data_IF_493793025855
#
_entry.id   IF_493793025855
#
_cell.length_a   1.000
_cell.length_b   1.000
_cell.length_c   1.000
_cell.angle_alpha   90.00
_cell.angle_beta   90.00
_cell.angle_gamma   90.00
#
_symmetry.space_group_name_H-M   'P 1'
#
loop_
_entity.id
_entity.type
_entity.pdbx_description
1 polymer ?
#
# COMPACT_ATOMS: atom_id res chain seq x y z
N UNK A 1 22.46 1.69 23.13
CA UNK A 1 21.45 2.34 23.70
C UNK A 1 21.29 3.27 22.44
N UNK A 2 20.60 2.75 21.21
CA UNK A 2 20.78 2.80 20.39
C UNK A 2 19.85 4.01 19.50
N UNK A 3 19.98 5.43 19.68
CA UNK A 3 19.02 6.51 19.26
C UNK A 3 18.65 6.49 17.50
N UNK A 4 17.29 6.30 17.82
CA UNK A 4 16.58 6.20 15.90
C UNK A 4 16.83 7.87 15.76
N UNK A 5 17.96 8.05 14.56
CA UNK A 5 17.91 9.21 14.10
C UNK A 5 17.08 9.58 12.83
N UNK A 6 16.14 10.48 12.63
CA UNK A 6 15.46 10.83 11.68
C UNK A 6 16.32 11.24 10.33
N UNK A 7 16.14 10.55 8.76
CA UNK A 7 16.81 10.61 7.86
C UNK A 7 16.56 12.24 7.20
N UNK A 8 17.75 12.87 6.85
CA UNK A 8 17.16 13.88 6.28
C UNK A 8 17.43 13.22 4.62
N UNK A 9 15.96 14.15 3.68
CA UNK A 9 16.03 13.56 2.35
C UNK A 9 16.92 14.46 1.85
N UNK A 10 18.44 14.15 0.54
CA UNK A 10 18.91 15.03 -0.04
C UNK A 10 18.55 15.45 -1.43
N UNK A 11 17.20 15.24 -1.90
CA UNK A 11 16.63 15.04 -2.85
C UNK A 11 15.03 15.85 -3.02
N UNK A 12 15.10 16.92 -3.75
CA UNK A 12 13.64 17.10 -4.39
C UNK A 12 12.64 16.37 -4.77
N UNK A 13 11.80 16.39 -3.97
CA UNK A 13 10.49 15.54 -4.86
C UNK A 13 10.19 15.61 -6.05
N UNK A 14 10.42 14.40 -6.78
CA UNK A 14 10.01 14.50 -8.48
C UNK A 14 8.57 14.55 -8.51
N UNK A 15 8.39 15.59 -9.08
CA UNK A 15 6.66 15.06 -9.62
C UNK A 15 6.46 14.61 -11.24
N UNK A 16 5.38 13.58 -11.28
CA UNK A 16 4.85 13.53 -12.64
C UNK A 16 3.30 13.53 -12.71
N UNK A 17 3.03 14.36 -13.91
CA UNK A 17 1.89 14.33 -14.61
C UNK A 17 1.23 13.19 -15.48
N UNK A 18 -0.11 12.76 -14.51
CA UNK A 18 -0.86 11.23 -15.10
C UNK A 18 -2.02 11.79 -16.07
N UNK A 19 -2.53 11.66 -16.99
CA UNK A 19 -4.26 11.81 -17.21
C UNK A 19 -4.71 10.62 -16.66
N UNK A 20 -5.81 10.64 -16.45
CA UNK A 20 -6.66 9.48 -16.27
C UNK A 20 -7.58 9.52 -17.12
N UNK A 21 -7.77 8.07 -17.82
CA UNK A 21 -8.14 7.56 -18.86
C UNK A 21 -9.60 7.59 -18.64
N UNK A 22 -10.00 7.71 -17.80
CA UNK A 22 -11.50 7.88 -17.99
C UNK A 22 -12.21 9.02 -17.66
N UNK A 23 -11.81 10.41 -17.26
CA UNK A 23 -12.08 11.62 -17.38
C UNK A 23 -11.05 12.78 -17.63
N UNK A 24 -10.25 12.24 -18.53
CA UNK A 24 -9.18 13.07 -18.89
C UNK A 24 -8.49 14.03 -17.75
N UNK A 25 -8.36 14.02 -16.33
CA UNK A 25 -8.20 14.86 -15.42
C UNK A 25 -6.80 14.46 -15.72
N UNK A 26 -6.06 15.45 -15.44
CA UNK A 26 -4.30 15.30 -14.97
C UNK A 26 -4.34 15.45 -13.79
N UNK A 27 -3.72 14.42 -13.54
CA UNK A 27 -3.16 14.21 -11.87
C UNK A 27 -1.43 14.51 -11.50
N UNK A 28 -0.97 15.18 -10.66
CA UNK A 28 0.55 15.24 -10.26
C UNK A 28 0.43 14.28 -9.34
N UNK A 29 1.26 13.47 -9.37
CA UNK A 29 1.70 12.41 -8.50
C UNK A 29 3.59 12.37 -7.79
N UNK A 30 3.90 12.49 -7.13
CA UNK A 30 5.13 12.53 -6.27
C UNK A 30 5.75 10.75 -6.87
N UNK A 31 6.64 11.13 -7.95
CA UNK A 31 7.44 9.63 -8.03
C UNK A 31 8.81 9.83 -7.25
N UNK A 32 8.91 8.81 -5.92
CA UNK A 32 10.29 8.55 -5.44
C UNK A 32 10.83 7.67 -5.91
N UNK A 33 12.17 7.99 -7.12
CA UNK A 33 12.88 7.38 -7.85
C UNK A 33 13.83 6.73 -7.39
N UNK A 34 13.75 6.40 -6.46
CA UNK A 34 15.33 5.38 -5.38
C UNK A 34 14.80 4.14 -5.36
N UNK A 35 15.46 3.77 -6.28
CA UNK A 35 15.81 2.26 -6.21
C UNK A 35 16.14 1.69 -4.95
N UNK A 36 15.79 1.17 -3.59
CA UNK A 36 16.30 1.15 -2.24
C UNK A 36 16.16 -0.07 -2.30
N UNK A 37 18.13 -0.81 -1.73
CA UNK A 37 18.26 -2.43 -1.61
C UNK A 37 17.97 -2.01 -0.05
N UNK A 38 16.09 -2.46 0.05
CA UNK A 38 16.13 -2.43 1.29
C UNK A 38 16.77 -3.74 2.70
N UNK A 39 17.51 -3.23 3.53
CA UNK A 39 18.28 -3.77 3.83
C UNK A 39 17.46 -4.30 5.23
N UNK A 40 16.92 -5.81 5.19
CA UNK A 40 16.19 -6.51 6.23
C UNK A 40 14.62 -5.84 5.84
N UNK A 41 13.70 -6.62 6.00
CA UNK A 41 12.48 -6.93 6.26
C UNK A 41 11.34 -5.92 5.55
N UNK A 42 11.07 -5.72 4.32
CA UNK A 42 10.32 -5.39 3.37
C UNK A 42 9.10 -4.55 3.98
N UNK A 43 8.76 -5.55 4.83
CA UNK A 43 6.66 -5.39 5.81
C UNK A 43 7.37 -4.49 6.79
N UNK A 44 8.52 -4.64 7.74
CA UNK A 44 8.99 -3.59 8.71
C UNK A 44 8.76 -1.83 7.90
N UNK A 45 9.63 -1.71 7.11
CA UNK A 45 9.71 -0.70 6.07
C UNK A 45 7.79 0.04 5.61
N UNK A 46 7.21 -1.30 5.12
CA UNK A 46 5.74 -0.24 4.60
C UNK A 46 5.41 -0.03 5.58
N UNK A 47 5.48 -1.03 7.19
CA UNK A 47 4.45 -0.51 8.20
C UNK A 47 4.96 1.44 8.55
N UNK A 48 6.52 1.29 8.97
CA UNK A 48 6.94 2.21 10.01
C UNK A 48 7.26 3.27 9.00
N UNK A 49 7.60 3.16 7.95
CA UNK A 49 7.79 4.60 6.98
C UNK A 49 6.58 5.15 6.24
N UNK A 50 6.10 4.39 5.26
CA UNK A 50 5.21 4.72 4.90
C UNK A 50 3.55 4.94 4.95
N UNK A 51 3.17 3.79 6.06
CA UNK A 51 2.45 3.95 6.92
C UNK A 51 1.81 4.82 8.16
N UNK A 52 3.48 4.86 8.59
CA UNK A 52 3.59 6.52 9.65
C UNK A 52 3.05 7.45 9.04
N UNK A 53 3.51 8.00 7.75
CA UNK A 53 3.41 9.27 7.42
C UNK A 53 2.11 9.43 7.08
N UNK A 54 1.31 8.22 6.64
CA UNK A 54 -0.15 8.44 6.18
C UNK A 54 -0.91 8.45 7.21
N UNK A 55 -0.56 8.11 8.80
CA UNK A 55 -1.37 8.34 9.77
C UNK A 55 -2.00 9.45 10.36
N UNK A 56 -1.24 10.65 9.68
CA UNK A 56 -1.51 12.14 10.39
C UNK A 56 -2.62 12.72 9.05
N UNK A 57 -2.41 12.12 8.28
CA UNK A 57 -3.05 12.98 7.05
C UNK A 57 -5.22 12.73 7.04
N UNK A 58 -4.95 14.29 7.73
CA UNK A 58 -6.14 14.86 7.49
C UNK A 58 -7.47 15.35 6.42
N UNK A 59 -7.12 14.52 5.22
CA UNK A 59 -7.54 14.28 4.12
C UNK A 59 -8.24 12.66 3.44
N UNK A 60 -9.36 12.70 3.06
CA UNK A 60 -9.38 11.49 2.25
C UNK A 60 -8.76 10.59 1.74
N UNK A 61 -7.92 9.29 1.66
CA UNK A 61 -6.95 9.17 0.68
C UNK A 61 -7.16 7.22 0.83
N UNK A 62 -6.49 6.77 -0.23
CA UNK A 62 -6.98 5.52 -0.84
C UNK A 62 -5.95 4.95 -0.86
N UNK A 63 -5.60 3.63 -0.30
CA UNK A 63 -4.16 2.73 -0.29
C UNK A 63 -4.41 1.68 -1.10
N UNK A 64 -3.82 1.54 -2.36
CA UNK A 64 -3.78 0.21 -3.02
C UNK A 64 -2.16 -0.52 -2.54
N UNK A 65 -2.50 -2.21 -2.26
CA UNK A 65 -2.04 -3.09 -1.66
C UNK A 65 -1.55 -4.11 -3.12
N UNK A 66 -0.76 -4.79 -3.62
CA UNK A 66 -0.95 -5.82 -3.79
C UNK A 66 0.13 -6.64 -3.44
N UNK A 67 -0.62 -7.98 -2.39
CA UNK A 67 -0.12 -8.73 -1.83
C UNK A 67 -0.91 -10.24 -0.75
N UNK A 68 -1.02 -11.11 -1.11
CA UNK A 68 -1.29 -12.23 -0.34
C UNK A 68 -0.53 -12.26 0.96
N UNK A 69 0.02 -11.78 1.39
CA UNK A 69 0.87 -12.13 2.68
C UNK A 69 -0.19 -11.82 3.63
N UNK A 70 -0.67 -12.64 5.06
CA UNK A 70 -1.45 -12.19 5.85
C UNK A 70 -0.68 -11.16 7.03
N UNK A 71 0.80 -11.08 7.07
CA UNK A 71 1.68 -9.93 7.71
C UNK A 71 1.17 -8.62 7.35
N UNK A 72 0.44 -8.11 6.39
CA UNK A 72 -0.12 -7.10 6.36
C UNK A 72 -1.17 -6.29 7.19
N UNK A 73 -2.05 -7.60 7.58
CA UNK A 73 -3.67 -7.25 8.27
C UNK A 73 -3.53 -6.61 9.44
N UNK A 74 -2.41 -6.93 10.12
CA UNK A 74 -2.27 -6.14 11.42
C UNK A 74 -2.41 -4.86 11.33
N UNK A 75 -1.22 -4.69 10.48
CA UNK A 75 -0.93 -3.29 10.03
C UNK A 75 -1.98 -2.67 9.57
N UNK A 76 -3.02 -3.30 8.41
CA UNK A 76 -4.10 -2.51 7.96
C UNK A 76 -5.22 -2.22 8.27
N UNK A 77 -5.65 -2.97 9.41
CA UNK A 77 -6.49 -2.86 10.40
C UNK A 77 -6.18 -1.71 11.12
N UNK A 78 -5.12 -1.67 12.01
CA UNK A 78 -4.56 -0.58 12.51
C UNK A 78 -4.54 0.58 12.10
N UNK A 79 -4.42 0.65 10.59
CA UNK A 79 -4.46 2.24 10.04
C UNK A 79 -6.09 2.24 9.88
N UNK A 80 -6.79 1.74 9.75
CA UNK A 80 -8.28 2.05 9.19
C UNK A 80 -8.82 2.20 10.73
N UNK A 81 -8.51 1.60 11.29
CA UNK A 81 -8.86 2.16 13.04
C UNK A 81 -8.40 3.60 12.98
N UNK A 82 -7.05 3.76 13.52
CA UNK A 82 -6.63 4.96 13.57
C UNK A 82 -6.87 6.32 12.66
N UNK A 83 -6.81 5.55 11.22
CA UNK A 83 -7.52 7.28 10.60
C UNK A 83 -8.69 7.34 9.77
N UNK A 84 -9.66 7.81 10.15
CA UNK A 84 -10.90 7.70 9.68
C UNK A 84 -11.08 8.15 8.35
N UNK A 85 -10.40 8.90 7.79
CA UNK A 85 -9.69 8.89 5.97
C UNK A 85 -8.93 8.25 5.08
N UNK A 86 -8.45 6.88 5.84
CA UNK A 86 -8.18 5.84 5.21
C UNK A 86 -8.84 4.96 4.71
N UNK A 87 -8.83 4.52 3.27
CA UNK A 87 -9.47 3.45 2.79
C UNK A 87 -8.87 2.47 1.70
N UNK A 88 -8.50 1.47 1.88
CA UNK A 88 -7.37 0.70 1.61
C UNK A 88 -8.34 -0.78 0.82
N UNK A 89 -7.36 -0.91 -0.71
CA UNK A 89 -7.83 -2.27 -1.01
C UNK A 89 -6.46 -2.79 -1.53
N UNK A 90 -6.66 -4.14 -1.45
CA UNK A 90 -5.76 -4.97 -1.70
C UNK A 90 -6.08 -5.84 -2.72
N UNK A 91 -5.21 -6.05 -3.69
CA UNK A 91 -4.85 -6.65 -4.91
C UNK A 91 -4.55 -8.18 -4.46
N UNK A 92 -5.44 -9.62 -4.39
CA UNK A 92 -4.91 -10.43 -4.49
C UNK A 92 -5.37 -11.51 -5.15
N UNK A 93 -4.51 -12.77 -5.52
CA UNK A 93 -5.04 -13.42 -6.27
C UNK A 93 -5.89 -14.47 -5.76
N UNK A 94 -6.58 -14.43 -6.02
CA UNK A 94 -8.30 -15.92 -5.46
C UNK A 94 -7.27 -17.20 -6.15
N UNK A 95 -7.60 -17.83 -4.67
CA UNK A 95 -6.79 -19.47 -4.78
C UNK A 95 -7.24 -20.66 -6.46
N UNK A 96 -6.19 -20.34 -7.03
CA UNK A 96 -5.69 -20.87 -7.95
C UNK A 96 -4.87 -21.77 -7.92
N UNK A 97 -4.93 -22.86 -7.61
CA UNK A 97 -4.30 -24.34 -8.17
C UNK A 97 -2.60 -25.09 -7.95
N UNK A 98 -2.00 -23.45 -7.43
CA UNK A 98 -0.46 -23.72 -7.49
C UNK A 98 0.53 -23.08 -5.82
N UNK A 99 -0.25 -22.97 -4.67
CA UNK A 99 0.63 -22.41 -3.78
C UNK A 99 1.21 -21.21 -3.40
N UNK A 100 -0.07 -19.84 -4.08
CA UNK A 100 0.14 -18.65 -3.27
C UNK A 100 -1.05 -18.45 -2.25
N UNK A 101 -1.18 -18.87 -1.48
CA UNK A 101 -2.72 -18.63 -0.81
C UNK A 101 -2.74 -16.77 0.07
N UNK A 102 -4.10 -16.13 -0.70
CA UNK A 102 -4.54 -15.13 0.02
C UNK A 102 -4.90 -15.97 1.13
N UNK A 103 -3.93 -14.54 2.53
CA UNK A 103 -4.20 -14.79 3.46
C UNK A 103 -5.95 -14.49 4.33
N UNK A 104 -6.03 -16.22 4.91
CA UNK A 104 -7.20 -15.66 5.85
C UNK A 104 -7.21 -14.63 7.01
N UNK A 105 -6.28 -14.43 7.13
CA UNK A 105 -6.13 -12.98 7.95
C UNK A 105 -6.51 -11.99 7.18
N UNK A 106 -6.05 -11.41 5.91
CA UNK A 106 -6.76 -10.53 4.84
C UNK A 106 -8.07 -10.68 4.21
N UNK A 107 -8.38 -12.18 4.09
CA UNK A 107 -10.19 -12.31 3.63
C UNK A 107 -10.62 -11.91 5.20
N UNK A 108 -10.37 -12.03 6.04
CA UNK A 108 -11.44 -11.62 7.46
C UNK A 108 -11.65 -10.24 7.59
N UNK A 109 -10.46 -9.17 7.34
CA UNK A 109 -10.52 -7.91 6.85
C UNK A 109 -11.81 -7.58 6.50
N UNK A 110 -12.18 -8.32 5.47
CA UNK A 110 -14.07 -7.88 4.72
C UNK A 110 -14.81 -7.51 5.85
N UNK A 111 -15.08 -7.84 6.94
CA UNK A 111 -15.54 -7.59 7.91
C UNK A 111 -14.96 -5.70 8.34
N UNK A 112 -14.48 -5.60 7.87
CA UNK A 112 -14.18 -3.82 8.80
C UNK A 112 -14.16 -2.94 7.25
N UNK A 113 -14.95 -2.21 7.77
CA UNK A 113 -15.41 -1.05 7.28
C UNK A 113 -14.04 -0.24 6.63
N UNK A 114 -14.78 0.34 5.32
CA UNK A 114 -13.32 0.77 4.57
C UNK A 114 -12.06 0.14 3.87
N UNK A 115 -12.10 -1.20 4.28
CA UNK A 115 -11.49 -1.95 3.52
C UNK A 115 -12.01 -3.16 2.45
N UNK A 116 -10.97 -3.18 1.19
CA UNK A 116 -11.67 -4.07 0.02
C UNK A 116 -10.86 -4.55 -0.33
N UNK A 117 -11.05 -6.03 -0.49
CA UNK A 117 -10.62 -7.14 -1.44
C UNK A 117 -11.00 -7.42 -3.02
N UNK A 118 -9.78 -7.44 -3.39
CA UNK A 118 -10.44 -7.16 -4.66
C UNK A 118 -9.43 -8.17 -5.38
N UNK A 119 -9.78 -9.21 -6.23
CA UNK A 119 -9.31 -10.49 -6.65
C UNK A 119 -8.92 -9.62 -7.76
N UNK A 120 -7.49 -10.44 -8.56
CA UNK A 120 -6.63 -10.78 -9.69
C UNK A 120 -6.22 -11.91 -9.93
N UNK A 121 -6.60 -12.22 -11.26
CA UNK A 121 -6.35 -13.38 -11.75
C UNK A 121 -4.94 -13.88 -12.35
N UNK A 122 -4.07 -12.59 -12.27
CA UNK A 122 -2.58 -12.39 -12.05
C UNK A 122 -2.01 -11.03 -12.58
N UNK A 123 -1.11 -11.09 -11.88
CA UNK A 123 -0.54 -8.93 -11.14
C UNK A 123 0.09 -8.95 -12.58
N UNK A 124 0.79 -9.51 -13.49
CA UNK A 124 0.73 -9.25 -14.94
C UNK A 124 -0.77 -8.55 -15.74
N UNK A 125 -1.61 -8.51 -15.03
CA UNK A 125 -3.06 -8.57 -15.91
C UNK A 125 -3.39 -6.70 -15.61
N UNK A 126 -3.06 -6.51 -14.63
CA UNK A 126 -3.37 -4.98 -14.15
C UNK A 126 -2.13 -4.27 -14.31
N UNK A 127 -0.52 -4.51 -14.36
CA UNK A 127 0.22 -4.31 -14.53
C UNK A 127 0.96 -4.10 -16.13
N UNK A 128 -0.46 -3.13 -17.38
CA UNK A 128 0.05 -3.06 -18.51
C UNK A 128 1.12 -2.35 -17.93
N UNK A 129 2.37 -1.92 -19.45
CA UNK A 129 3.61 -1.79 -19.98
C UNK A 129 2.72 -0.28 -20.41
#
# INVERSE_FOLDING_TARGET
MHTLVRKSYSNYAKYRSFKCSGCDKKNKVEILKKSKTLKSNVDVYLCSELLGDLLNVEKPFHIIIFSCDGDFSEMIENMLRKNKYAYITVFATPFTKYNNYLSIRLKQLERVNRYYLSNILNIKDKVKK
#
